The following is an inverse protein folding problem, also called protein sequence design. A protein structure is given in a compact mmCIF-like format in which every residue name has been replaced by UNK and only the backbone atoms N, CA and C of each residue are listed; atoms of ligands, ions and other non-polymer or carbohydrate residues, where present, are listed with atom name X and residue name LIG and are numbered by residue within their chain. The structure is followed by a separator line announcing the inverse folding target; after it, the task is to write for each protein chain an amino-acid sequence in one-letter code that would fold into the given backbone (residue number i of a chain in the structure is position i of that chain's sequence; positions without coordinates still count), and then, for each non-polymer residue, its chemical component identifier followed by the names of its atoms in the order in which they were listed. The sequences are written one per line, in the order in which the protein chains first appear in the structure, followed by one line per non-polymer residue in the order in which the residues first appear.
data_IF_143805710139
#
_entry.id   IF_143805710139
#
_cell.length_a   1.000
_cell.length_b   1.000
_cell.length_c   1.000
_cell.angle_alpha   90.00
_cell.angle_beta   90.00
_cell.angle_gamma   90.00
#
_symmetry.space_group_name_H-M   'P 1'
#
loop_
_entity.id
_entity.type
_entity.pdbx_description
1 polymer ?
#
# COMPACT_ATOMS: atom_id res chain seq x y z
N UNK A 1 -6.54 -11.02 -18.17
CA UNK A 1 -6.21 -9.88 -16.96
C UNK A 1 -6.38 -11.35 -16.04
N UNK A 2 -6.82 -12.32 -16.17
CA UNK A 2 -6.73 -13.25 -14.86
C UNK A 2 -5.91 -13.74 -14.31
N UNK A 3 -4.47 -13.50 -14.94
CA UNK A 3 -3.07 -13.85 -14.56
C UNK A 3 -2.52 -13.87 -13.53
N UNK A 4 -2.41 -11.92 -13.97
CA UNK A 4 -2.11 -11.66 -12.75
C UNK A 4 -2.88 -11.00 -11.47
N UNK A 5 -4.05 -10.99 -11.60
CA UNK A 5 -4.56 -11.67 -10.00
C UNK A 5 -4.12 -12.85 -9.44
N UNK A 6 -4.32 -14.11 -9.92
CA UNK A 6 -3.75 -15.00 -9.69
C UNK A 6 -2.59 -15.13 -9.01
N UNK A 7 -1.24 -14.69 -9.85
CA UNK A 7 -0.08 -14.52 -8.99
C UNK A 7 -0.14 -13.41 -8.34
N UNK A 8 -0.67 -12.39 -7.97
CA UNK A 8 -0.11 -11.51 -6.87
C UNK A 8 -1.09 -12.27 -5.57
N UNK A 9 -1.97 -12.57 -5.85
CA UNK A 9 -2.81 -13.38 -4.41
C UNK A 9 -1.83 -14.36 -3.65
N UNK A 10 -1.82 -15.40 -4.80
CA UNK A 10 -0.76 -16.73 -4.35
C UNK A 10 0.30 -16.19 -3.67
N UNK A 11 1.23 -14.89 -4.53
CA UNK A 11 2.81 -14.42 -3.66
C UNK A 11 2.16 -13.56 -2.55
N UNK A 12 0.86 -13.14 -2.44
CA UNK A 12 0.66 -12.65 -1.15
C UNK A 12 0.21 -13.86 0.12
N UNK A 13 -0.69 -14.86 -0.54
CA UNK A 13 -0.59 -15.88 0.79
C UNK A 13 0.62 -16.85 0.46
N UNK A 14 1.29 -16.99 -0.20
CA UNK A 14 2.63 -17.67 0.58
C UNK A 14 3.87 -16.82 0.51
N UNK A 15 3.41 -15.81 1.07
CA UNK A 15 4.48 -14.18 1.92
C UNK A 15 5.38 -14.16 1.20
N UNK A 16 5.67 -14.70 -0.15
CA UNK A 16 6.31 -14.42 -1.36
C UNK A 16 6.51 -12.91 -1.74
N UNK A 17 5.25 -12.20 -1.87
CA UNK A 17 5.21 -10.62 -2.22
C UNK A 17 4.91 -9.82 -0.79
N UNK A 18 5.78 -9.20 -0.10
CA UNK A 18 5.86 -8.60 1.15
C UNK A 18 5.68 -7.25 0.72
N UNK A 19 4.64 -6.46 0.65
CA UNK A 19 4.31 -5.22 0.88
C UNK A 19 4.70 -4.72 1.64
N UNK A 20 5.75 -3.18 1.20
CA UNK A 20 7.00 -2.41 2.10
C UNK A 20 5.32 -1.42 3.08
N UNK A 21 4.76 -1.72 3.76
CA UNK A 21 3.72 -0.23 4.65
C UNK A 21 5.02 0.93 4.97
N UNK A 22 4.97 2.04 3.83
CA UNK A 22 5.46 3.02 4.32
C UNK A 22 4.81 4.09 5.69
N UNK A 23 3.72 4.33 5.50
CA UNK A 23 2.59 4.66 6.56
C UNK A 23 1.31 4.26 6.90
N UNK A 24 0.43 4.22 7.60
CA UNK A 24 -0.94 3.84 7.81
C UNK A 24 -1.80 4.96 8.01
N UNK A 25 -2.79 5.71 7.45
CA UNK A 25 -3.65 7.06 8.05
C UNK A 25 -4.84 6.54 7.92
N UNK A 26 -5.47 7.30 9.52
CA UNK A 26 -7.13 7.05 9.11
C UNK A 26 -7.80 7.99 8.05
N UNK A 27 -9.19 7.34 7.46
CA UNK A 27 -9.69 7.68 6.29
C UNK A 27 -9.51 10.08 6.54
N UNK A 28 -9.74 10.40 8.09
CA UNK A 28 -10.57 11.63 8.53
C UNK A 28 -8.84 12.31 8.18
N UNK A 29 -7.63 12.01 8.05
CA UNK A 29 -6.34 12.18 7.51
C UNK A 29 -6.12 12.22 6.67
N UNK A 30 -6.53 11.83 5.71
CA UNK A 30 -6.50 11.94 4.15
C UNK A 30 -5.44 12.90 3.70
N UNK A 31 -5.46 14.46 3.90
CA UNK A 31 -4.62 15.63 3.73
C UNK A 31 -3.48 15.14 4.27
N UNK A 32 -3.29 14.50 4.83
CA UNK A 32 -1.94 14.42 5.21
C UNK A 32 -1.57 13.16 4.57
N UNK A 33 -2.56 12.00 4.59
CA UNK A 33 -1.33 11.32 3.80
C UNK A 33 -1.04 11.69 1.96
N UNK A 34 -1.87 12.42 1.58
CA UNK A 34 -1.57 13.45 -0.29
C UNK A 34 0.01 14.27 0.76
N UNK A 35 0.27 15.02 1.40
CA UNK A 35 1.17 15.82 1.91
C UNK A 35 2.16 15.04 2.15
N UNK A 36 2.49 13.90 2.56
CA UNK A 36 2.88 12.41 2.80
C UNK A 36 3.48 12.41 1.47
N UNK A 37 2.32 11.64 0.47
CA UNK A 37 2.97 11.31 -1.10
C UNK A 37 3.81 12.37 -1.75
N UNK A 38 3.13 13.96 -1.09
CA UNK A 38 3.91 14.93 -2.03
C UNK A 38 5.83 15.12 -1.34
N UNK A 39 6.09 15.06 -0.78
CA UNK A 39 7.47 14.84 0.57
C UNK A 39 8.40 13.80 -0.32
N UNK A 40 7.91 12.66 -1.41
CA UNK A 40 8.89 11.77 -1.69
C UNK A 40 9.20 11.29 -1.17
N UNK A 41 8.97 11.19 0.65
CA UNK A 41 10.15 10.34 1.45
C UNK A 41 9.33 9.07 1.71
N UNK A 42 8.33 8.67 1.02
CA UNK A 42 7.59 7.47 0.87
C UNK A 42 8.20 6.33 0.39
N UNK A 43 8.94 5.61 0.88
CA UNK A 43 9.63 4.25 0.58
C UNK A 43 8.80 3.23 1.31
N UNK A 44 7.56 2.65 -0.11
CA UNK A 44 6.90 1.39 0.11
C UNK A 44 4.92 2.27 0.01
N UNK A 45 4.50 1.61 0.11
CA UNK A 45 2.99 2.17 0.04
C UNK A 45 2.15 2.82 1.35
N UNK A 46 1.63 3.54 1.15
CA UNK A 46 0.39 4.26 2.29
C UNK A 46 -0.62 3.83 1.75
N UNK A 47 -1.31 3.45 3.21
CA UNK A 47 -2.36 2.63 3.43
C UNK A 47 -3.39 3.98 3.96
N UNK A 48 -4.87 3.77 4.02
CA UNK A 48 -5.61 4.23 4.46
C UNK A 48 -6.65 3.41 5.01
N UNK A 49 -6.70 3.38 6.53
CA UNK A 49 -7.97 2.51 7.01
C UNK A 49 -9.21 3.73 6.81
N UNK A 50 -10.14 2.85 6.64
CA UNK A 50 -11.79 3.27 6.43
C UNK A 50 -12.94 2.64 7.85
#
# INVERSE_FOLDING_TARGET
MAAAKAFILDGLAAGTLRPVIAKTFEFDDIVAAHRFLESNEQLGTIVVTV
#
